data_IF_909292687242
#
_entry.id   IF_909292687242
#
_cell.length_a   1.000
_cell.length_b   1.000
_cell.length_c   1.000
_cell.angle_alpha   90.00
_cell.angle_beta   90.00
_cell.angle_gamma   90.00
#
_symmetry.space_group_name_H-M   'P 1'
#
loop_
_entity.id
_entity.type
_entity.pdbx_description
1 polymer ?
#
# COMPACT_ATOMS: atom_id res chain seq x y z
N UNK A 1 28.20 -38.21 -47.40
CA UNK A 1 28.27 -38.46 -45.71
C UNK A 1 27.46 -37.58 -44.71
N UNK A 2 26.46 -37.92 -44.14
CA UNK A 2 25.91 -37.49 -42.92
C UNK A 2 25.83 -35.88 -42.98
N UNK A 3 24.68 -35.29 -43.38
CA UNK A 3 24.41 -33.98 -43.18
C UNK A 3 23.70 -33.92 -42.10
N UNK A 4 24.14 -34.37 -40.85
CA UNK A 4 23.36 -34.34 -39.61
C UNK A 4 23.66 -33.62 -38.51
N UNK A 5 24.20 -32.76 -38.50
CA UNK A 5 25.32 -31.80 -37.77
C UNK A 5 23.75 -30.73 -37.33
N UNK A 6 23.18 -30.97 -35.92
CA UNK A 6 22.55 -29.96 -34.87
C UNK A 6 21.11 -30.25 -35.14
N UNK A 7 20.11 -31.42 -35.44
CA UNK A 7 19.03 -31.06 -35.81
C UNK A 7 18.76 -31.49 -34.27
N UNK A 8 19.36 -32.25 -33.52
CA UNK A 8 18.65 -32.64 -32.09
C UNK A 8 18.89 -31.38 -31.26
N UNK A 9 19.57 -30.46 -31.80
CA UNK A 9 20.27 -29.52 -30.72
C UNK A 9 18.98 -28.51 -31.39
N UNK A 10 18.83 -28.40 -32.23
CA UNK A 10 17.83 -27.01 -33.30
C UNK A 10 16.68 -27.91 -31.87
N UNK A 11 16.12 -29.01 -32.14
CA UNK A 11 14.94 -29.23 -31.46
C UNK A 11 14.90 -29.12 -30.10
N UNK A 12 16.04 -29.16 -29.56
CA UNK A 12 16.30 -28.76 -27.77
C UNK A 12 15.69 -27.37 -27.52
N UNK A 13 16.67 -26.55 -28.67
CA UNK A 13 16.56 -25.17 -28.24
C UNK A 13 15.34 -24.80 -28.42
N UNK A 14 14.30 -24.95 -29.75
CA UNK A 14 12.83 -24.80 -29.70
C UNK A 14 12.25 -25.35 -28.48
N UNK A 15 12.39 -26.56 -27.72
CA UNK A 15 11.75 -27.00 -26.55
C UNK A 15 11.78 -25.98 -25.76
N UNK A 16 12.94 -25.47 -25.46
CA UNK A 16 13.52 -24.65 -24.78
C UNK A 16 13.06 -23.23 -24.43
N UNK A 17 12.88 -22.46 -25.84
CA UNK A 17 12.56 -20.94 -26.27
C UNK A 17 10.85 -21.65 -25.97
N UNK A 18 10.49 -22.75 -26.48
CA UNK A 18 8.77 -22.76 -26.41
C UNK A 18 8.28 -22.76 -25.06
N UNK A 19 9.21 -23.43 -24.00
CA UNK A 19 8.83 -23.23 -22.41
C UNK A 19 9.10 -22.11 -21.95
N UNK A 20 9.81 -21.16 -22.43
CA UNK A 20 10.34 -20.18 -21.66
C UNK A 20 9.11 -18.84 -22.06
N UNK A 21 8.48 -18.68 -23.47
CA UNK A 21 7.42 -18.57 -24.06
C UNK A 21 6.37 -18.37 -23.35
N UNK A 22 6.12 -20.00 -23.05
CA UNK A 22 5.20 -20.51 -21.85
C UNK A 22 4.94 -19.85 -20.87
N UNK A 23 6.25 -19.84 -20.18
CA UNK A 23 6.56 -19.38 -18.40
C UNK A 23 6.07 -17.68 -18.70
N UNK A 24 6.81 -17.17 -19.50
CA UNK A 24 6.48 -15.54 -19.61
C UNK A 24 4.79 -15.33 -19.84
N UNK A 25 4.07 -16.30 -20.33
CA UNK A 25 2.58 -15.99 -21.11
C UNK A 25 1.98 -16.08 -19.59
N UNK A 26 2.30 -17.10 -19.07
CA UNK A 26 1.47 -17.35 -17.11
C UNK A 26 2.11 -16.34 -16.39
N UNK A 27 3.27 -16.05 -16.47
CA UNK A 27 3.46 -14.89 -15.62
C UNK A 27 3.11 -13.49 -16.00
N UNK A 28 2.49 -13.12 -17.21
CA UNK A 28 1.64 -12.10 -18.16
C UNK A 28 0.45 -12.40 -17.31
N UNK A 29 0.05 -13.59 -18.24
CA UNK A 29 -1.80 -14.19 -17.44
C UNK A 29 -2.05 -13.74 -16.01
N UNK A 30 -1.40 -13.79 -14.99
CA UNK A 30 -1.38 -13.78 -13.35
C UNK A 30 -1.09 -12.12 -12.94
N UNK A 31 -0.12 -11.50 -13.53
CA UNK A 31 -0.53 -10.19 -13.47
C UNK A 31 -1.87 -9.36 -13.94
N UNK A 32 -2.48 -9.96 -14.75
CA UNK A 32 -3.64 -9.72 -15.59
C UNK A 32 -4.77 -9.80 -14.20
N UNK A 33 -4.39 -11.53 -14.07
CA UNK A 33 -5.34 -11.78 -13.31
C UNK A 33 -5.88 -11.09 -11.96
N UNK A 34 -4.27 -10.58 -11.43
CA UNK A 34 -4.48 -9.85 -9.72
C UNK A 34 -4.49 -8.27 -10.09
N UNK A 35 -4.34 -8.15 -11.11
CA UNK A 35 -4.95 -6.77 -11.71
C UNK A 35 -6.20 -6.09 -11.76
N UNK A 36 -7.01 -7.32 -12.23
CA UNK A 36 -8.59 -7.34 -12.14
C UNK A 36 -9.41 -8.08 -10.77
N UNK A 37 -8.47 -8.78 -10.17
CA UNK A 37 -8.93 -8.62 -8.47
C UNK A 37 -9.09 -7.45 -7.74
N UNK A 38 -7.62 -6.64 -8.12
CA UNK A 38 -7.29 -5.58 -7.40
C UNK A 38 -8.77 -4.56 -7.58
N UNK A 39 -8.89 -4.39 -9.39
CA UNK A 39 -9.71 -3.45 -10.37
C UNK A 39 -11.01 -3.91 -9.80
N UNK A 40 -11.97 -4.91 -9.54
CA UNK A 40 -12.91 -5.47 -9.53
C UNK A 40 -13.49 -5.28 -8.04
N UNK A 41 -12.61 -5.16 -6.85
CA UNK A 41 -13.01 -4.79 -5.74
C UNK A 41 -13.59 -3.10 -5.08
N UNK A 42 -13.44 -2.31 -6.68
CA UNK A 42 -14.10 -1.16 -6.69
C UNK A 42 -15.62 -0.61 -6.24
N UNK A 43 -15.88 -1.00 -4.58
CA UNK A 43 -16.80 -0.80 -4.02
C UNK A 43 -16.06 0.80 -3.27
N UNK A 44 -15.27 1.46 -4.10
CA UNK A 44 -15.19 2.64 -3.89
C UNK A 44 -15.73 3.60 -3.62
N UNK A 45 -16.17 4.49 -2.56
CA UNK A 45 -17.61 5.13 -2.67
C UNK A 45 -17.11 6.59 -3.10
N UNK A 46 -17.39 6.63 -4.87
CA UNK A 46 -17.32 7.68 -5.66
C UNK A 46 -17.67 8.96 -4.70
N UNK A 47 -18.10 9.31 -3.74
CA UNK A 47 -18.34 10.30 -2.98
C UNK A 47 -17.25 10.58 -2.41
N UNK A 48 -17.34 12.64 -2.65
CA UNK A 48 -16.19 13.17 -1.68
C UNK A 48 -16.58 13.00 -0.50
N UNK A 49 -15.56 12.12 -0.02
CA UNK A 49 -15.84 12.02 2.02
C UNK A 49 -15.11 13.07 2.19
N UNK A 50 -15.54 13.99 2.93
CA UNK A 50 -15.91 14.98 3.77
C UNK A 50 -15.40 14.61 5.22
N UNK A 51 -14.31 14.74 5.66
CA UNK A 51 -14.11 14.19 7.20
C UNK A 51 -14.65 15.34 7.86
N UNK A 52 -15.49 14.88 8.93
CA UNK A 52 -16.75 16.05 9.42
C UNK A 52 -16.57 15.82 11.00
N UNK A 53 -15.80 16.86 11.64
CA UNK A 53 -15.33 16.55 13.22
C UNK A 53 -17.01 16.55 13.83
N UNK A 54 -17.56 17.12 13.52
CA UNK A 54 -19.57 17.41 13.96
C UNK A 54 -20.22 16.41 13.79
N UNK A 55 -19.65 15.15 13.09
CA UNK A 55 -20.03 13.76 13.52
C UNK A 55 -19.62 13.07 15.06
N UNK A 56 -18.14 13.91 15.59
CA UNK A 56 -17.81 13.53 16.53
C UNK A 56 -18.85 13.80 17.98
N UNK A 57 -20.28 12.88 18.08
CA UNK A 57 -20.87 13.70 19.42
C UNK A 57 -20.33 13.82 20.87
N UNK A 58 -18.86 12.94 21.15
CA UNK A 58 -18.55 13.13 22.20
C UNK A 58 -16.88 13.35 22.16
N UNK A 59 -16.53 14.07 23.62
CA UNK A 59 -14.88 13.96 23.09
C UNK A 59 -14.40 12.99 23.39
N UNK A 60 -13.36 12.39 21.91
CA UNK A 60 -12.49 11.40 22.21
C UNK A 60 -11.17 11.78 22.74
N UNK A 61 -10.67 10.89 23.65
CA UNK A 61 -9.15 11.58 24.13
C UNK A 61 -8.33 9.90 23.75
N UNK A 62 -7.04 9.75 23.27
CA UNK A 62 -6.51 8.96 22.80
C UNK A 62 -4.98 8.71 24.25
N UNK A 63 -5.42 7.70 24.81
CA UNK A 63 -4.67 7.73 26.07
C UNK A 63 -3.33 6.13 25.85
N UNK A 64 -2.21 6.18 26.07
CA UNK A 64 -1.68 5.29 25.50
C UNK A 64 -0.37 5.32 26.13
N UNK A 65 0.41 3.74 26.48
CA UNK A 65 1.71 4.10 27.55
C UNK A 65 2.87 4.75 26.16
N UNK A 66 4.08 4.98 26.70
CA UNK A 66 4.86 5.23 26.17
C UNK A 66 5.00 4.48 25.20
N UNK A 67 5.45 4.97 23.84
CA UNK A 67 6.30 6.32 23.82
C UNK A 67 4.43 6.91 23.02
N UNK A 68 3.18 6.87 23.46
CA UNK A 68 1.99 7.74 23.04
C UNK A 68 2.25 8.55 24.34
N UNK A 69 1.15 9.86 24.08
CA UNK A 69 1.21 10.72 24.93
C UNK A 69 -0.36 10.97 24.98
N UNK A 70 -0.88 11.11 26.08
CA UNK A 70 -2.10 11.50 26.65
C UNK A 70 -2.93 12.77 25.32
N UNK A 71 -3.86 12.49 24.10
CA UNK A 71 -4.31 13.88 23.31
C UNK A 71 -5.90 13.77 23.41
N UNK A 72 -6.27 14.98 23.26
CA UNK A 72 -7.53 15.17 23.20
C UNK A 72 -7.76 15.13 21.92
N UNK A 73 -8.36 14.15 20.77
CA UNK A 73 -8.28 14.24 19.65
C UNK A 73 -9.25 15.16 18.81
N UNK A 74 -10.35 16.05 19.34
CA UNK A 74 -10.78 17.41 19.14
C UNK A 74 -9.14 18.16 18.77
N UNK A 75 -9.08 18.85 19.92
CA UNK A 75 -8.34 20.02 19.72
C UNK A 75 -6.93 19.54 18.83
N UNK A 76 -6.61 18.08 18.67
CA UNK A 76 -5.49 18.14 17.64
C UNK A 76 -6.00 17.96 16.16
N UNK A 77 -7.24 17.73 15.95
CA UNK A 77 -7.57 17.33 14.35
C UNK A 77 -8.34 18.82 13.72
N UNK A 78 -8.31 20.05 14.68
CA UNK A 78 -8.67 21.23 14.31
C UNK A 78 -7.34 22.05 13.53
N UNK A 79 -6.04 21.29 13.70
CA UNK A 79 -5.29 21.68 12.91
C UNK A 79 -4.81 20.61 11.63
N UNK A 80 -5.40 19.92 11.38
CA UNK A 80 -5.57 18.91 10.16
C UNK A 80 -6.07 19.46 8.96
N UNK A 81 -4.94 19.61 8.21
CA UNK A 81 -5.63 20.06 7.11
C UNK A 81 -5.53 19.03 5.70
N UNK A 82 -6.32 18.39 5.22
CA UNK A 82 -6.45 17.74 3.76
C UNK A 82 -6.21 17.96 2.50
N UNK A 83 -5.54 17.82 1.71
CA UNK A 83 -5.22 18.61 0.70
C UNK A 83 -6.75 17.97 -0.66
N UNK A 84 -7.14 19.09 -0.96
CA UNK A 84 -8.21 19.04 -2.21
C UNK A 84 -8.67 17.72 -2.89
N UNK A 85 -7.31 17.90 -3.80
CA UNK A 85 -7.53 16.77 -4.70
C UNK A 85 -7.02 15.08 -4.59
N UNK A 86 -7.05 14.79 -3.30
CA UNK A 86 -7.28 13.71 -2.56
C UNK A 86 -8.23 12.62 -2.27
N UNK A 87 -7.81 11.43 -2.93
CA UNK A 87 -9.21 10.26 -2.59
C UNK A 87 -9.48 10.57 -1.70
N UNK A 88 -10.46 9.76 -1.11
CA UNK A 88 -11.01 9.37 0.09
C UNK A 88 -9.96 8.45 0.97
N UNK A 89 -9.55 7.23 0.00
CA UNK A 89 -8.50 6.72 0.61
C UNK A 89 -7.40 7.51 1.42
N UNK A 90 -7.03 8.90 0.02
CA UNK A 90 -5.47 9.47 0.88
C UNK A 90 -5.77 10.05 2.04
N UNK A 91 -6.86 10.85 1.86
CA UNK A 91 -7.25 11.60 2.99
C UNK A 91 -7.69 10.77 4.52
N UNK A 92 -7.86 9.92 4.16
CA UNK A 92 -8.36 8.78 5.40
C UNK A 92 -6.60 8.23 5.87
N UNK A 93 -5.93 8.13 4.78
CA UNK A 93 -4.49 7.35 5.53
C UNK A 93 -3.24 9.08 6.18
N UNK A 94 -4.32 9.89 5.21
CA UNK A 94 -3.38 11.10 5.40
C UNK A 94 -3.72 11.38 7.23
N UNK A 95 -4.77 11.71 7.72
CA UNK A 95 -5.31 11.91 8.80
C UNK A 95 -4.73 10.78 9.21
N UNK A 96 -4.92 9.27 9.58
CA UNK A 96 -4.09 8.46 10.23
C UNK A 96 -2.82 8.42 10.84
N UNK A 97 -1.85 8.99 9.56
CA UNK A 97 -0.45 9.06 9.64
C UNK A 97 -0.59 10.74 10.74
N UNK A 98 -1.30 11.55 10.39
CA UNK A 98 -0.79 12.98 11.28
C UNK A 98 -1.45 12.26 12.75
N UNK A 99 -2.60 11.46 13.17
CA UNK A 99 -2.57 11.49 14.09
C UNK A 99 -1.37 10.71 14.88
N UNK A 100 -1.22 9.76 14.40
CA UNK A 100 0.32 8.95 14.78
C UNK A 100 1.42 9.60 14.89
N UNK A 101 1.44 10.32 14.20
CA UNK A 101 2.59 11.40 14.64
C UNK A 101 2.39 12.03 15.68
N UNK A 102 1.21 12.62 16.05
CA UNK A 102 0.70 14.11 17.28
C UNK A 102 1.10 13.42 18.33
N UNK A 103 0.49 12.03 18.29
CA UNK A 103 -0.14 10.98 19.44
C UNK A 103 1.65 10.24 20.05
N UNK A 104 2.68 10.70 18.99
CA UNK A 104 3.65 9.82 19.56
C UNK A 104 4.82 11.15 19.79
N UNK A 105 5.38 10.11 21.32
CA UNK A 105 7.01 11.50 21.34
C UNK A 105 8.19 10.38 21.79
N UNK A 106 9.32 10.82 20.90
CA UNK A 106 9.52 11.27 19.36
C UNK A 106 9.13 10.80 18.18
N UNK A 107 7.75 11.89 17.50
CA UNK A 107 7.73 10.95 16.70
C UNK A 107 7.80 9.74 15.87
N UNK A 108 9.00 9.37 15.36
CA UNK A 108 9.57 8.73 15.33
C UNK A 108 9.63 7.39 16.04
N UNK A 109 9.38 6.94 17.49
CA UNK A 109 8.85 6.07 17.90
C UNK A 109 8.38 5.24 17.55
N UNK A 110 6.91 5.66 16.65
CA UNK A 110 5.80 4.85 15.89
C UNK A 110 6.99 3.80 14.99
N UNK A 111 7.84 3.83 14.59
CA UNK A 111 8.65 3.39 13.58
C UNK A 111 9.17 2.13 13.91
N UNK A 112 8.75 1.68 15.53
CA UNK A 112 9.22 0.79 16.41
C UNK A 112 7.51 -0.47 16.30
N UNK A 113 6.64 0.38 16.15
CA UNK A 113 5.51 -0.38 16.24
C UNK A 113 5.35 -0.66 14.70
N UNK A 114 5.99 -0.56 13.43
CA UNK A 114 5.46 -0.77 12.17
C UNK A 114 5.99 -2.28 11.76
N UNK A 115 5.28 -2.79 11.63
CA UNK A 115 5.15 -4.01 10.78
C UNK A 115 5.00 -4.16 9.42
N UNK A 116 6.06 -4.04 8.50
CA UNK A 116 5.84 -4.54 7.43
C UNK A 116 5.27 -6.11 7.10
N UNK A 117 4.43 -6.21 6.18
CA UNK A 117 4.29 -7.75 5.81
C UNK A 117 5.14 -7.86 4.72
N UNK A 118 5.73 -6.90 3.84
CA UNK A 118 6.51 -7.51 2.58
C UNK A 118 8.12 -7.05 2.74
N UNK A 119 8.50 -7.05 3.83
CA UNK A 119 10.11 -6.90 4.10
C UNK A 119 11.20 -6.18 3.02
N UNK A 120 10.75 -5.43 1.93
CA UNK A 120 10.86 -4.51 0.73
C UNK A 120 10.91 -3.40 1.30
N UNK A 121 12.69 -2.68 1.51
CA UNK A 121 12.54 -1.44 1.25
C UNK A 121 12.30 -0.49 0.58
N UNK A 122 11.60 0.56 0.74
CA UNK A 122 11.49 1.65 0.00
C UNK A 122 11.51 2.36 1.25
N UNK A 123 12.11 3.70 1.22
CA UNK A 123 11.85 4.68 2.27
C UNK A 123 11.45 6.10 1.67
N UNK A 124 10.63 6.47 2.08
CA UNK A 124 10.57 7.92 2.91
C UNK A 124 10.82 7.94 3.84
N UNK A 125 12.04 8.84 4.15
CA UNK A 125 12.63 8.87 5.71
C UNK A 125 11.93 9.91 6.31
N UNK A 126 11.23 10.83 5.80
CA UNK A 126 10.31 11.74 6.64
C UNK A 126 8.64 11.42 6.51
N UNK A 127 8.40 10.29 7.44
CA UNK A 127 7.08 10.27 8.07
C UNK A 127 6.68 11.44 8.57
#
# INVERSE_FOLDING_TARGET
MCHLRDTVLEMRLNDIASFLMCEIQCAKLDRYTHLMEVTNKKDVPTHNVKINLRNCTRRWVLDGPPPFKKVAVDDMLIHFLSRDKDTPYQKFAALYRYILMKITDPPTKIKEYSIRINGKHGRDETL
#
